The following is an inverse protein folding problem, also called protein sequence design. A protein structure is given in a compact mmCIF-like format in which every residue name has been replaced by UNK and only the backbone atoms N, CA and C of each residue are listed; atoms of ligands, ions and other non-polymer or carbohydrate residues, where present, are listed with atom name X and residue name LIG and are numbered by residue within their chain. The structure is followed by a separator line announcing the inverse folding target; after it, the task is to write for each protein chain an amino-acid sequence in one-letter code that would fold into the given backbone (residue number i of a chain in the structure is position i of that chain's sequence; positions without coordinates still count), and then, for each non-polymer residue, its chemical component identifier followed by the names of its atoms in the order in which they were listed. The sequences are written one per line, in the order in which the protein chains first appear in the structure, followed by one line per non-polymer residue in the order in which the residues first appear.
data_IF_304824456002
#
_entry.id   IF_304824456002
#
_cell.length_a   1.000
_cell.length_b   1.000
_cell.length_c   1.000
_cell.angle_alpha   90.00
_cell.angle_beta   90.00
_cell.angle_gamma   90.00
#
_symmetry.space_group_name_H-M   'P 1'
#
loop_
_entity.id
_entity.type
_entity.pdbx_description
1 polymer ?
#
# COMPACT_ATOMS: atom_id res chain seq x y z
N UNK A 1 30.75 50.00 -26.68
CA UNK A 1 30.68 48.11 -26.59
C UNK A 1 30.43 47.95 -25.26
N UNK A 2 29.32 47.89 -24.78
CA UNK A 2 29.09 46.92 -23.20
C UNK A 2 27.25 46.67 -22.67
N UNK A 3 26.59 46.39 -23.36
CA UNK A 3 25.26 45.75 -23.24
C UNK A 3 24.58 44.54 -23.71
N UNK A 4 25.04 43.58 -24.51
CA UNK A 4 24.80 42.15 -24.50
C UNK A 4 25.36 41.06 -23.83
N UNK A 5 26.50 41.22 -22.95
CA UNK A 5 27.48 40.58 -21.88
C UNK A 5 26.47 39.73 -21.22
N UNK A 6 25.32 40.47 -20.46
CA UNK A 6 24.54 40.06 -18.79
C UNK A 6 23.28 39.31 -19.26
N UNK A 7 22.51 39.72 -20.13
CA UNK A 7 21.32 38.69 -20.30
C UNK A 7 21.81 36.97 -20.96
N UNK A 8 23.05 36.62 -21.14
CA UNK A 8 23.91 35.48 -22.06
C UNK A 8 23.94 34.68 -20.52
N UNK A 9 24.72 35.58 -19.83
CA UNK A 9 25.34 34.32 -18.60
C UNK A 9 23.59 34.13 -18.01
N UNK A 10 22.83 34.95 -17.53
CA UNK A 10 21.46 34.50 -16.70
C UNK A 10 20.74 33.40 -17.46
N UNK A 11 21.19 33.16 -18.80
CA UNK A 11 20.25 32.13 -19.31
C UNK A 11 21.04 30.88 -19.44
N UNK A 12 22.58 31.14 -19.42
CA UNK A 12 23.09 29.65 -19.14
C UNK A 12 23.14 29.29 -17.49
N UNK A 13 22.95 29.79 -16.36
CA UNK A 13 22.93 29.65 -15.22
C UNK A 13 21.60 28.86 -14.76
N UNK A 14 20.62 29.10 -15.86
CA UNK A 14 19.04 28.76 -15.93
C UNK A 14 18.98 27.47 -16.01
N UNK A 15 19.76 27.05 -17.29
CA UNK A 15 20.33 25.79 -17.87
C UNK A 15 20.86 24.60 -17.66
N UNK A 16 21.65 24.98 -16.33
CA UNK A 16 22.42 24.45 -15.65
C UNK A 16 21.85 23.69 -13.84
N UNK A 17 20.61 23.95 -14.21
CA UNK A 17 19.74 23.10 -13.71
C UNK A 17 19.04 22.10 -13.87
N UNK A 18 20.07 21.29 -14.34
CA UNK A 18 19.70 19.60 -14.35
C UNK A 18 18.96 18.95 -13.35
N UNK A 19 17.86 19.10 -12.82
CA UNK A 19 17.51 18.31 -11.73
C UNK A 19 17.85 17.00 -11.52
N UNK A 20 19.20 16.47 -11.27
CA UNK A 20 19.34 14.73 -11.23
C UNK A 20 18.23 14.33 -10.49
N UNK A 21 17.55 13.60 -11.44
CA UNK A 21 16.28 12.69 -10.67
C UNK A 21 16.72 11.62 -9.92
N UNK A 22 16.90 11.81 -8.84
CA UNK A 22 17.01 10.72 -7.85
C UNK A 22 16.45 9.65 -8.14
N UNK A 23 16.33 8.02 -7.75
CA UNK A 23 15.81 7.48 -7.93
C UNK A 23 15.07 7.58 -6.56
N UNK A 24 13.60 7.47 -6.52
CA UNK A 24 12.83 6.62 -5.63
C UNK A 24 13.76 5.84 -4.78
N UNK A 25 13.68 6.10 -3.00
CA UNK A 25 14.65 5.11 -2.15
C UNK A 25 13.69 3.83 -2.45
N UNK A 26 14.60 2.52 -2.52
CA UNK A 26 13.82 1.57 -2.03
C UNK A 26 12.88 1.72 -0.68
N UNK A 27 11.64 0.60 -0.67
CA UNK A 27 11.17 0.91 0.51
C UNK A 27 11.36 -0.29 1.00
N UNK A 28 11.36 -0.86 2.46
CA UNK A 28 11.69 -2.13 3.14
C UNK A 28 10.12 -1.82 3.75
N UNK A 29 9.77 -3.18 4.17
CA UNK A 29 8.43 -3.57 4.68
C UNK A 29 8.69 -5.35 5.51
N UNK A 30 7.88 -5.33 6.61
CA UNK A 30 7.28 -6.78 7.11
C UNK A 30 6.29 -7.40 6.40
N UNK A 31 6.39 -8.48 6.51
CA UNK A 31 5.02 -9.18 6.53
C UNK A 31 4.31 -9.70 7.97
N UNK A 32 3.13 -9.54 8.47
CA UNK A 32 2.12 -10.13 9.61
C UNK A 32 1.09 -11.05 9.14
N UNK A 33 0.62 -11.16 10.54
CA UNK A 33 -0.67 -12.08 10.36
C UNK A 33 -1.46 -11.53 11.74
N UNK A 34 -1.57 -10.33 11.25
CA UNK A 34 -2.42 -9.90 12.83
C UNK A 34 -3.66 -10.48 13.15
N UNK A 35 -4.11 -10.16 14.23
CA UNK A 35 -5.31 -10.91 14.87
C UNK A 35 -5.60 -12.45 14.53
N UNK A 36 -4.25 -13.16 14.05
CA UNK A 36 -4.40 -14.62 14.20
C UNK A 36 -4.10 -14.92 15.83
N UNK A 37 -3.69 -16.51 15.68
CA UNK A 37 -3.14 -16.89 16.94
C UNK A 37 -1.84 -17.02 17.12
N UNK A 38 -1.45 -16.13 18.19
CA UNK A 38 0.22 -15.62 18.09
C UNK A 38 0.11 -14.11 18.11
N UNK A 39 -0.29 -13.71 17.17
CA UNK A 39 -0.21 -12.23 16.97
C UNK A 39 -1.23 -11.62 17.03
N UNK A 40 -1.15 -10.88 18.84
CA UNK A 40 -2.48 -9.96 19.21
C UNK A 40 -2.01 -8.73 19.37
N UNK A 41 -3.67 -7.98 18.77
CA UNK A 41 -3.61 -6.60 18.23
C UNK A 41 -3.36 -5.72 19.46
N UNK A 42 -2.91 -6.28 20.76
CA UNK A 42 -2.81 -5.28 21.91
C UNK A 42 -1.42 -5.29 21.93
N UNK A 43 -0.52 -5.41 21.08
CA UNK A 43 0.76 -5.03 20.77
C UNK A 43 0.97 -4.54 19.39
N UNK A 44 0.15 -4.24 18.90
CA UNK A 44 -0.07 -3.50 17.78
C UNK A 44 0.81 -1.99 17.15
N UNK A 45 0.00 -0.91 18.08
CA UNK A 45 1.09 0.18 18.15
C UNK A 45 2.74 0.08 18.38
N UNK A 46 2.90 -0.55 19.66
CA UNK A 46 4.27 -0.92 19.66
C UNK A 46 5.00 -1.25 18.56
N UNK A 47 4.57 -2.36 18.10
CA UNK A 47 4.77 -2.65 16.21
C UNK A 47 5.43 -1.85 15.95
N UNK A 48 4.00 -1.24 15.17
CA UNK A 48 4.25 -0.31 14.35
C UNK A 48 5.36 1.35 14.75
N UNK A 49 5.63 1.46 16.16
CA UNK A 49 6.60 2.62 17.10
C UNK A 49 7.83 1.34 16.37
N UNK A 50 8.02 0.39 16.57
CA UNK A 50 9.66 -0.29 16.12
C UNK A 50 9.77 -0.14 14.89
N UNK A 51 9.09 -0.70 13.77
CA UNK A 51 8.87 -0.44 12.45
C UNK A 51 9.20 0.99 12.39
N UNK A 52 8.69 2.13 12.66
CA UNK A 52 8.95 3.62 12.15
C UNK A 52 10.53 4.37 12.96
N UNK A 53 10.96 3.65 13.82
CA UNK A 53 12.25 3.91 14.52
C UNK A 53 12.95 2.85 13.59
N UNK A 54 13.23 2.02 13.01
CA UNK A 54 14.33 1.36 11.69
C UNK A 54 13.66 1.78 10.54
N UNK A 55 13.04 2.03 10.30
CA UNK A 55 12.50 2.95 8.96
C UNK A 55 11.89 2.01 7.91
N UNK A 56 11.31 0.90 8.59
CA UNK A 56 10.54 0.03 8.06
C UNK A 56 9.03 1.03 7.47
N UNK A 57 8.58 0.95 6.29
CA UNK A 57 7.52 1.89 6.19
C UNK A 57 6.43 1.11 5.00
N UNK A 58 6.48 -0.25 4.44
CA UNK A 58 5.60 -0.97 4.20
C UNK A 58 5.08 -2.15 5.09
N UNK A 59 3.44 -2.27 5.50
CA UNK A 59 3.60 -3.51 6.32
C UNK A 59 2.03 -4.41 5.48
N UNK A 60 2.61 -5.37 5.07
CA UNK A 60 1.66 -6.49 4.49
C UNK A 60 1.19 -7.31 5.43
N UNK A 61 -0.10 -7.72 5.27
CA UNK A 61 -0.80 -8.68 6.16
C UNK A 61 -2.12 -9.35 5.66
N UNK A 62 -2.38 -10.35 6.05
CA UNK A 62 -3.10 -10.90 5.80
C UNK A 62 -4.63 -10.49 6.01
N UNK A 63 -5.52 -10.24 5.79
CA UNK A 63 -6.91 -10.24 6.53
C UNK A 63 -8.36 -10.25 5.88
N UNK A 64 -9.16 -11.29 6.59
CA UNK A 64 -10.74 -11.09 6.10
C UNK A 64 -11.23 -9.75 5.73
N UNK A 65 -11.99 -9.66 4.84
CA UNK A 65 -12.80 -8.71 3.86
C UNK A 65 -13.93 -8.29 5.08
N UNK A 66 -14.31 -8.88 5.57
CA UNK A 66 -15.26 -8.73 6.64
C UNK A 66 -14.89 -7.97 8.09
N UNK A 67 -13.51 -8.18 8.28
CA UNK A 67 -12.47 -7.93 9.55
C UNK A 67 -12.53 -6.55 9.53
N UNK A 68 -13.79 -5.38 9.37
CA UNK A 68 -13.02 -4.53 9.77
C UNK A 68 -12.51 -3.70 10.95
N UNK A 69 -13.32 -4.34 12.32
CA UNK A 69 -12.23 -4.17 13.50
C UNK A 69 -10.54 -4.19 13.50
N UNK A 70 -9.90 -5.22 12.56
CA UNK A 70 -8.53 -5.01 12.73
C UNK A 70 -8.28 -4.06 11.61
N UNK A 71 -8.72 -3.41 10.80
CA UNK A 71 -8.52 -2.47 10.05
C UNK A 71 -8.48 -1.16 10.26
N UNK A 72 -9.96 -1.00 11.00
CA UNK A 72 -9.95 0.07 11.97
C UNK A 72 -8.96 0.53 12.62
N UNK A 73 -8.54 -0.83 13.74
CA UNK A 73 -7.23 -0.44 14.68
C UNK A 73 -6.11 -0.14 13.91
N UNK A 74 -5.46 -0.74 12.81
CA UNK A 74 -4.45 -0.68 12.20
C UNK A 74 -4.21 0.99 11.05
N UNK A 75 -4.89 1.38 10.64
CA UNK A 75 -5.21 2.67 9.78
C UNK A 75 -4.93 3.49 10.52
N UNK A 76 -5.35 3.94 11.80
CA UNK A 76 -4.73 5.23 12.57
C UNK A 76 -3.24 5.12 13.11
N UNK A 77 -2.96 4.08 13.29
CA UNK A 77 -1.63 3.26 13.59
C UNK A 77 -0.48 3.91 11.96
N UNK A 78 -0.72 3.01 11.00
CA UNK A 78 -0.31 2.89 9.82
C UNK A 78 -0.03 5.04 9.73
N UNK A 79 -1.42 5.76 9.82
CA UNK A 79 -0.66 7.19 9.77
C UNK A 79 0.02 7.87 10.62
N UNK A 80 -0.42 7.60 11.39
CA UNK A 80 0.69 7.95 13.17
C UNK A 80 1.58 7.91 12.77
N UNK A 81 2.14 6.82 12.17
CA UNK A 81 4.03 5.89 12.22
C UNK A 81 4.41 6.25 11.11
N UNK A 82 3.61 6.60 10.01
CA UNK A 82 4.06 7.06 8.50
C UNK A 82 4.29 5.54 7.61
N UNK A 83 3.24 4.88 8.23
CA UNK A 83 3.87 2.96 7.48
C UNK A 83 2.53 2.91 6.81
N UNK A 84 2.77 2.34 5.16
CA UNK A 84 1.87 1.99 4.21
C UNK A 84 1.69 0.66 4.43
N UNK A 85 -0.09 0.66 4.56
CA UNK A 85 -0.56 -0.80 4.90
C UNK A 85 -0.46 -2.00 3.48
N UNK A 86 -0.37 -2.78 3.26
CA UNK A 86 -0.65 -3.84 2.23
C UNK A 86 -1.02 -5.03 2.58
N UNK A 87 -3.00 -4.61 3.00
CA UNK A 87 -3.49 -5.92 2.90
C UNK A 87 -3.96 -6.49 2.08
N UNK A 88 -3.80 -8.18 2.48
CA UNK A 88 -3.73 -9.52 1.45
C UNK A 88 -4.67 -10.02 1.86
N UNK A 89 -6.16 -9.68 0.77
CA UNK A 89 -7.47 -10.38 1.28
C UNK A 89 -8.09 -11.46 0.36
N UNK A 90 -8.23 -12.72 1.16
CA UNK A 90 -8.91 -13.66 0.39
C UNK A 90 -10.37 -13.30 -0.42
N UNK A 91 -10.21 -14.18 -1.57
CA UNK A 91 -11.43 -13.22 -3.07
C UNK A 91 -12.65 -13.94 -1.72
N UNK A 92 -13.51 -12.64 -2.04
CA UNK A 92 -15.08 -13.01 -1.49
C UNK A 92 -16.03 -12.30 -2.74
N UNK A 93 -17.55 -12.37 -2.73
CA UNK A 93 -17.97 -11.25 -3.66
C UNK A 93 -17.63 -9.69 -4.09
N UNK A 94 -18.40 -9.73 -5.36
CA UNK A 94 -17.87 -8.25 -5.57
C UNK A 94 -18.76 -7.14 -4.61
N UNK A 95 -19.62 -7.19 -4.22
CA UNK A 95 -20.29 -6.56 -3.21
C UNK A 95 -19.45 -6.49 -2.20
N UNK A 96 -19.19 -7.10 -1.44
CA UNK A 96 -18.09 -7.20 -0.18
C UNK A 96 -16.67 -6.43 -0.52
N UNK A 97 -16.13 -6.61 -2.29
CA UNK A 97 -15.16 -5.88 -2.13
C UNK A 97 -15.07 -4.44 -2.17
N UNK A 98 -16.45 -4.25 -2.72
CA UNK A 98 -16.65 -3.28 -3.16
C UNK A 98 -16.88 -2.05 -1.67
N UNK A 99 -17.55 -2.77 -0.39
CA UNK A 99 -18.05 -2.05 0.61
C UNK A 99 -16.20 -1.78 1.10
N UNK A 100 -15.74 -2.64 1.15
CA UNK A 100 -13.99 -3.05 1.83
C UNK A 100 -13.10 -1.41 0.75
N UNK A 101 -13.12 -1.53 -0.19
CA UNK A 101 -12.41 -0.43 -0.81
C UNK A 101 -13.41 0.46 -0.78
N UNK A 102 -14.49 0.86 -0.60
CA UNK A 102 -14.96 2.21 -0.53
C UNK A 102 -14.47 2.71 0.79
N UNK A 103 -14.92 1.91 1.92
CA UNK A 103 -14.16 2.48 3.03
C UNK A 103 -13.50 2.90 3.47
N UNK A 104 -12.22 2.53 2.91
CA UNK A 104 -10.59 2.71 3.51
C UNK A 104 -10.48 3.18 1.89
N UNK A 105 -10.62 4.05 1.38
CA UNK A 105 -10.20 4.49 -0.32
C UNK A 105 -9.23 5.42 -0.02
N UNK A 106 -9.52 6.17 1.16
CA UNK A 106 -8.97 7.41 1.61
C UNK A 106 -7.22 6.74 2.36
N UNK A 107 -7.42 5.51 2.59
CA UNK A 107 -6.51 5.14 3.60
C UNK A 107 -5.59 4.31 3.13
N UNK A 108 -5.83 3.33 2.46
CA UNK A 108 -5.13 1.75 1.53
C UNK A 108 -5.38 2.19 0.11
N UNK A 109 -4.30 2.24 -0.25
CA UNK A 109 -3.91 2.92 -1.94
C UNK A 109 -3.30 1.07 -2.24
N UNK A 110 -3.11 0.29 -2.08
CA UNK A 110 -2.28 -1.02 -2.13
C UNK A 110 -2.84 -1.76 -1.57
N UNK A 111 -3.64 -2.51 -2.64
CA UNK A 111 -4.67 -4.01 -2.19
C UNK A 111 -4.04 -5.06 -2.27
N UNK A 112 -3.76 -6.39 -2.00
CA UNK A 112 -3.41 -7.78 -2.79
C UNK A 112 -5.08 -8.37 -2.48
N UNK A 113 -5.24 -9.26 -3.55
CA UNK A 113 -6.22 -10.08 -3.56
C UNK A 113 -5.80 -11.35 -3.88
N UNK A 114 -6.07 -12.41 -2.93
CA UNK A 114 -5.35 -13.79 -2.79
C UNK A 114 -4.09 -14.21 -2.73
N UNK A 115 -3.33 -15.05 -2.21
CA UNK A 115 -2.09 -15.75 -1.72
C UNK A 115 -2.18 -16.64 -2.55
N UNK A 116 -0.58 -17.19 -3.15
CA UNK A 116 -0.31 -18.21 -3.85
C UNK A 116 -1.16 -18.84 -4.79
N UNK A 117 -1.80 -17.76 -5.94
CA UNK A 117 -2.70 -18.46 -6.34
C UNK A 117 -2.62 -20.02 -7.17
N UNK A 118 -1.16 -20.04 -7.49
CA UNK A 118 -0.67 -21.59 -8.29
C UNK A 118 -0.59 -22.92 -6.90
N UNK A 119 -0.89 -22.75 -5.70
CA UNK A 119 -0.37 -23.78 -4.84
C UNK A 119 -0.60 -25.23 -4.99
N UNK A 120 -2.53 -24.98 -5.29
CA UNK A 120 -3.01 -26.16 -6.24
C UNK A 120 -2.96 -25.90 -7.88
N UNK A 121 -2.01 -26.25 -8.69
CA UNK A 121 -2.18 -25.87 -10.14
C UNK A 121 -3.55 -25.79 -11.05
N UNK A 122 -3.80 -26.75 -10.97
CA UNK A 122 -5.44 -27.54 -11.31
C UNK A 122 -6.70 -26.13 -11.02
N UNK A 123 -6.29 -25.84 -10.15
CA UNK A 123 -7.27 -24.80 -9.14
C UNK A 123 -7.45 -23.31 -9.70
N UNK A 124 -5.84 -22.79 -10.24
CA UNK A 124 -5.34 -21.87 -10.48
C UNK A 124 -6.19 -20.69 -11.26
N UNK A 125 -7.04 -21.63 -12.15
CA UNK A 125 -8.24 -20.57 -13.17
C UNK A 125 -9.19 -20.06 -12.24
N UNK A 126 -9.65 -21.19 -11.60
CA UNK A 126 -10.73 -20.99 -10.51
C UNK A 126 -11.05 -19.81 -9.62
N UNK A 127 -9.22 -19.73 -8.80
CA UNK A 127 -8.88 -18.71 -7.94
C UNK A 127 -8.31 -17.28 -8.50
N UNK A 128 -8.09 -17.29 -9.79
CA UNK A 128 -8.26 -16.23 -10.33
C UNK A 128 -9.69 -15.54 -10.81
N UNK A 129 -10.65 -16.54 -10.73
CA UNK A 129 -11.79 -15.96 -11.28
C UNK A 129 -12.44 -15.43 -10.11
N UNK A 130 -12.30 -15.99 -9.16
CA UNK A 130 -12.22 -15.28 -7.83
C UNK A 130 -12.28 -14.20 -7.50
N UNK A 131 -11.02 -14.16 -7.45
CA UNK A 131 -9.74 -12.85 -7.45
C UNK A 131 -10.42 -11.83 -8.31
N UNK A 132 -10.81 -12.21 -9.23
CA UNK A 132 -11.08 -10.68 -10.53
C UNK A 132 -12.52 -10.32 -10.11
N UNK A 133 -13.43 -11.61 -9.69
CA UNK A 133 -14.61 -11.10 -9.31
C UNK A 133 -14.75 -9.79 -8.29
N UNK A 134 -13.59 -10.10 -7.10
CA UNK A 134 -13.71 -9.27 -6.55
C UNK A 134 -12.81 -7.67 -6.40
N UNK A 135 -12.16 -8.13 -7.14
CA UNK A 135 -11.35 -6.79 -8.18
C UNK A 135 -12.27 -5.91 -8.48
N UNK A 136 -13.38 -6.43 -9.42
CA UNK A 136 -14.22 -5.75 -10.34
C UNK A 136 -14.93 -4.70 -8.93
N UNK A 137 -15.18 -5.53 -8.00
CA UNK A 137 -15.97 -4.72 -7.13
C UNK A 137 -14.97 -3.38 -6.25
N UNK A 138 -13.90 -4.09 -6.06
CA UNK A 138 -12.81 -3.25 -5.44
C UNK A 138 -12.31 -1.70 -6.51
N UNK A 139 -12.12 -2.13 -7.40
CA UNK A 139 -12.18 -0.96 -8.54
C UNK A 139 -13.08 -0.37 -8.93
N UNK A 140 -14.62 -0.57 -8.44
CA UNK A 140 -15.77 0.50 -8.76
C UNK A 140 -15.74 1.45 -7.82
N UNK A 141 -15.16 0.87 -6.62
CA UNK A 141 -14.98 1.93 -5.18
C UNK A 141 -13.76 2.80 -5.52
N UNK A 142 -13.43 2.76 -6.52
CA UNK A 142 -12.03 3.38 -6.46
C UNK A 142 -11.81 4.31 -7.73
N UNK A 143 -13.15 4.57 -8.34
CA UNK A 143 -13.40 5.82 -9.11
C UNK A 143 -13.92 7.36 -8.70
#
# INVERSE_FOLDING_TARGET
MSRCIVPFLLALLLAAMTTTATAAPIVYGVNAHDNRPGYSMAQAEARFQLLAARNLRSYRFDVDPRDYATLDALVPLARKYGITLRPMVYPMSREIGYQLARRYAADIKVWEIGNEQDLVRAEADARIAAMTTMYLGMRQASN
#
